data_IF_763630883026
#
_entry.id   IF_763630883026
#
_cell.length_a   1.000
_cell.length_b   1.000
_cell.length_c   1.000
_cell.angle_alpha   90.00
_cell.angle_beta   90.00
_cell.angle_gamma   90.00
#
_symmetry.space_group_name_H-M   'P 1'
#
loop_
_entity.id
_entity.type
_entity.pdbx_description
1 polymer ?
#
# COMPACT_ATOMS: atom_id res chain seq x y z
N UNK A 1 -41.47 6.65 34.21
CA UNK A 1 -40.23 6.43 34.45
C UNK A 1 -40.22 7.54 35.60
N UNK A 2 -39.02 6.78 36.85
CA UNK A 2 -39.07 7.77 38.08
C UNK A 2 -37.90 8.43 38.21
N UNK A 3 -37.92 9.01 39.02
CA UNK A 3 -37.05 9.76 39.94
C UNK A 3 -36.09 9.61 40.28
N UNK A 4 -34.38 9.30 39.94
CA UNK A 4 -33.71 8.70 41.17
C UNK A 4 -32.61 9.82 41.45
N UNK A 5 -31.87 9.88 42.70
CA UNK A 5 -30.67 9.86 42.88
C UNK A 5 -29.85 9.15 43.33
N UNK A 6 -28.47 9.26 43.17
CA UNK A 6 -27.37 8.46 43.70
C UNK A 6 -26.53 8.95 44.43
N UNK A 7 -26.73 7.61 45.85
CA UNK A 7 -26.17 7.85 47.07
C UNK A 7 -24.75 8.16 47.46
N UNK A 8 -24.05 7.66 45.75
CA UNK A 8 -22.60 7.75 45.92
C UNK A 8 -22.15 8.78 45.26
N UNK A 9 -22.96 9.68 43.89
CA UNK A 9 -22.35 10.25 42.96
C UNK A 9 -23.49 11.55 43.40
N UNK A 10 -24.56 12.04 43.99
CA UNK A 10 -25.90 12.60 43.76
C UNK A 10 -26.44 13.21 42.62
N UNK A 11 -25.45 12.50 41.49
CA UNK A 11 -26.04 12.61 39.88
C UNK A 11 -27.74 12.15 40.26
N UNK A 12 -28.63 13.01 39.51
CA UNK A 12 -30.07 12.96 39.21
C UNK A 12 -30.43 12.48 37.51
N UNK A 13 -31.51 11.43 38.09
CA UNK A 13 -31.72 10.62 36.31
C UNK A 13 -33.12 10.34 36.17
N UNK A 14 -33.66 9.96 35.26
CA UNK A 14 -34.52 9.39 35.24
C UNK A 14 -35.04 8.15 34.32
N UNK A 15 -34.97 7.22 34.99
CA UNK A 15 -35.67 6.11 34.34
C UNK A 15 -36.64 4.68 34.96
N UNK A 16 -36.63 4.09 34.47
CA UNK A 16 -38.09 2.85 34.64
C UNK A 16 -37.65 2.06 35.75
N UNK A 17 -38.64 1.78 36.79
CA UNK A 17 -38.24 0.51 37.95
C UNK A 17 -37.41 -0.68 37.96
N UNK A 18 -38.00 -1.13 36.97
CA UNK A 18 -37.80 -2.53 36.32
C UNK A 18 -35.77 -2.38 36.22
N UNK A 19 -35.53 -1.14 35.41
CA UNK A 19 -34.09 -1.24 35.15
C UNK A 19 -32.88 -1.37 36.37
N UNK A 20 -33.86 -0.51 38.09
CA UNK A 20 -32.97 -0.44 38.84
C UNK A 20 -32.80 -2.50 39.06
N UNK A 21 -34.30 -2.70 39.70
CA UNK A 21 -34.56 -3.95 39.90
C UNK A 21 -33.79 -4.81 39.21
N UNK A 22 -33.68 -4.56 37.95
CA UNK A 22 -32.60 -5.44 36.79
C UNK A 22 -30.98 -4.94 37.08
N UNK A 23 -30.27 -4.08 38.07
CA UNK A 23 -29.35 -4.07 38.94
C UNK A 23 -28.83 -2.80 37.79
N UNK A 24 -29.28 -2.43 36.96
CA UNK A 24 -28.76 -0.78 36.32
C UNK A 24 -28.63 0.17 37.55
N UNK A 25 -27.00 0.42 37.66
CA UNK A 25 -26.97 1.68 38.74
C UNK A 25 -26.63 2.58 38.06
N UNK A 26 -26.28 3.24 38.86
CA UNK A 26 -26.15 5.04 38.40
C UNK A 26 -25.79 5.53 37.14
N UNK A 27 -26.01 6.12 36.11
CA UNK A 27 -25.11 6.36 34.72
C UNK A 27 -24.28 6.68 34.93
N UNK A 28 -24.26 8.20 35.71
CA UNK A 28 -22.62 8.56 35.59
C UNK A 28 -21.71 7.86 36.31
N UNK A 29 -21.71 6.62 37.85
CA UNK A 29 -21.04 6.18 38.45
C UNK A 29 -20.35 5.27 37.26
N UNK A 30 -21.76 4.90 36.47
CA UNK A 30 -21.01 3.87 35.19
C UNK A 30 -20.53 4.22 34.22
N UNK A 31 -19.95 5.84 34.16
CA UNK A 31 -19.25 6.18 33.02
C UNK A 31 -19.93 6.23 31.86
N UNK A 32 -21.42 6.55 31.57
CA UNK A 32 -22.23 6.67 30.62
C UNK A 32 -22.59 7.94 30.18
N UNK A 33 -22.47 8.65 31.46
CA UNK A 33 -22.98 10.40 31.62
C UNK A 33 -21.86 10.85 32.32
N UNK A 34 -21.51 12.22 32.52
CA UNK A 34 -20.85 13.08 32.76
C UNK A 34 -21.15 13.53 34.24
N UNK A 35 -20.66 13.78 35.23
CA UNK A 35 -21.11 13.56 36.81
C UNK A 35 -21.23 15.15 36.27
N UNK A 36 -22.55 15.63 37.67
CA UNK A 36 -22.64 17.32 37.42
C UNK A 36 -21.60 18.13 38.36
N UNK A 37 -20.32 17.30 38.78
CA UNK A 37 -19.51 17.86 38.99
C UNK A 37 -18.25 17.90 38.20
N UNK A 38 -18.39 17.33 36.89
CA UNK A 38 -17.80 17.50 35.92
C UNK A 38 -16.83 16.43 35.89
N UNK A 39 -16.12 15.85 37.12
CA UNK A 39 -15.03 15.09 37.65
C UNK A 39 -14.48 13.84 36.62
N UNK A 40 -15.69 13.49 35.58
CA UNK A 40 -15.47 12.04 34.96
C UNK A 40 -15.48 12.53 33.09
N UNK A 41 -15.78 14.20 33.05
CA UNK A 41 -15.33 14.81 31.60
C UNK A 41 -14.32 14.34 30.85
N UNK A 42 -14.29 14.58 29.63
CA UNK A 42 -12.93 14.25 28.28
C UNK A 42 -11.82 15.75 29.22
N UNK A 43 -12.80 16.90 29.99
CA UNK A 43 -11.39 18.00 29.72
C UNK A 43 -10.92 17.22 31.34
N UNK A 44 -11.31 17.03 32.06
CA UNK A 44 -10.81 16.23 33.35
C UNK A 44 -10.14 15.60 33.18
N UNK A 45 -10.76 14.07 32.24
CA UNK A 45 -9.70 12.81 32.31
C UNK A 45 -9.01 12.72 31.69
N UNK A 46 -9.17 13.53 30.58
CA UNK A 46 -8.25 13.21 28.93
C UNK A 46 -8.04 14.96 28.65
N UNK A 47 -7.44 15.56 29.12
CA UNK A 47 -7.19 16.95 28.63
C UNK A 47 -6.17 17.34 27.33
N UNK A 48 -5.76 15.98 27.13
CA UNK A 48 -4.77 16.40 25.70
C UNK A 48 -5.97 16.20 24.24
N UNK A 49 -7.28 14.90 24.87
CA UNK A 49 -7.93 14.57 23.83
C UNK A 49 -8.59 15.84 23.63
N UNK A 50 -9.22 16.67 24.72
CA UNK A 50 -10.21 17.80 24.60
C UNK A 50 -9.81 18.69 23.82
N UNK A 51 -8.26 18.88 23.32
CA UNK A 51 -7.61 19.99 23.19
C UNK A 51 -7.54 19.84 21.43
N UNK A 52 -8.38 18.80 21.22
CA UNK A 52 -8.61 17.75 19.61
C UNK A 52 -9.67 17.94 19.47
N UNK A 53 -10.68 17.51 20.20
CA UNK A 53 -11.96 17.38 19.90
C UNK A 53 -12.80 18.73 19.78
N UNK A 54 -13.57 18.79 18.75
CA UNK A 54 -14.09 20.49 18.25
C UNK A 54 -15.46 20.54 18.85
N UNK A 55 -16.46 19.37 20.16
CA UNK A 55 -16.64 19.89 20.74
C UNK A 55 -16.60 20.86 22.21
N UNK A 56 -17.71 20.25 23.10
CA UNK A 56 -17.59 20.66 24.27
C UNK A 56 -17.14 19.57 25.62
N UNK A 57 -15.81 19.52 25.79
CA UNK A 57 -15.50 18.57 26.42
C UNK A 57 -15.68 18.53 27.73
N UNK A 58 -16.44 19.33 28.54
CA UNK A 58 -16.87 19.18 29.60
C UNK A 58 -17.58 18.23 29.79
N UNK A 59 -19.16 18.12 28.49
CA UNK A 59 -20.18 17.45 28.23
C UNK A 59 -20.32 16.16 27.70
N UNK A 60 -19.00 15.73 27.90
CA UNK A 60 -18.58 13.87 27.19
C UNK A 60 -17.43 13.51 28.24
N UNK A 61 -18.35 12.13 27.70
CA UNK A 61 -16.85 11.31 28.79
C UNK A 61 -16.07 11.14 27.82
N UNK A 62 -14.64 11.01 27.86
CA UNK A 62 -13.87 10.49 26.24
C UNK A 62 -13.75 9.25 25.79
N UNK A 63 -14.31 8.14 26.76
CA UNK A 63 -14.40 6.83 26.46
C UNK A 63 -16.01 6.27 25.91
N UNK A 64 -16.57 7.89 25.27
CA UNK A 64 -18.10 7.13 24.78
C UNK A 64 -17.81 6.73 23.29
N UNK A 65 -18.71 5.80 23.26
CA UNK A 65 -19.07 5.25 21.80
C UNK A 65 -19.60 5.91 20.56
N UNK A 66 -19.83 7.12 21.46
CA UNK A 66 -20.09 7.99 19.79
C UNK A 66 -19.11 8.57 19.15
N UNK A 67 -19.97 8.82 18.29
CA UNK A 67 -18.99 9.21 16.68
C UNK A 67 -18.73 11.07 17.18
N UNK A 68 -17.62 11.36 17.23
CA UNK A 68 -17.21 12.97 17.69
C UNK A 68 -16.20 13.26 16.14
N UNK A 69 -16.19 14.30 16.56
CA UNK A 69 -15.41 15.48 15.43
C UNK A 69 -14.55 15.74 16.61
N UNK A 70 -13.38 15.81 15.50
CA UNK A 70 -11.62 15.64 16.02
C UNK A 70 -10.98 16.84 15.13
N UNK A 71 -10.28 17.68 16.05
CA UNK A 71 -8.81 18.63 14.76
C UNK A 71 -7.64 18.20 15.40
N UNK A 72 -6.88 17.44 14.57
CA UNK A 72 -5.24 16.96 15.39
C UNK A 72 -4.51 18.79 15.51
N UNK A 73 -3.98 18.65 16.59
CA UNK A 73 -3.21 19.98 16.94
C UNK A 73 -1.65 19.93 16.27
N UNK A 74 -1.66 18.98 15.70
CA UNK A 74 -0.26 18.75 14.36
C UNK A 74 -0.64 19.25 13.28
N UNK A 75 -1.46 18.82 12.81
CA UNK A 75 -1.22 19.03 10.91
C UNK A 75 -2.45 19.56 10.62
N UNK A 76 -4.12 20.01 11.96
CA UNK A 76 -4.98 20.49 11.96
C UNK A 76 -6.25 19.90 10.70
N UNK A 77 -5.73 18.43 10.49
CA UNK A 77 -6.37 17.46 9.88
C UNK A 77 -7.92 17.17 10.54
N UNK A 78 -9.29 17.11 10.05
CA UNK A 78 -10.04 16.70 10.58
C UNK A 78 -10.70 15.51 10.15
N UNK A 79 -11.01 14.72 11.37
CA UNK A 79 -11.97 13.39 11.16
C UNK A 79 -12.88 13.60 12.47
N UNK A 80 -13.47 12.40 12.34
CA UNK A 80 -14.67 11.89 12.81
C UNK A 80 -14.19 10.26 13.25
N UNK A 81 -14.06 10.29 14.64
CA UNK A 81 -13.94 8.49 14.87
C UNK A 81 -14.84 8.96 16.61
N UNK A 82 -15.17 7.62 17.01
CA UNK A 82 -15.76 7.62 18.66
C UNK A 82 -14.54 7.92 19.19
N UNK A 83 -15.16 8.71 20.49
CA UNK A 83 -14.44 8.89 21.85
C UNK A 83 -13.17 7.70 22.12
N UNK A 84 -13.76 6.57 22.37
CA UNK A 84 -13.27 5.38 23.38
C UNK A 84 -11.64 4.91 22.04
N UNK A 85 -12.10 5.27 20.58
CA UNK A 85 -10.87 4.75 19.67
C UNK A 85 -9.43 5.55 20.36
N UNK A 86 -9.77 7.27 20.57
CA UNK A 86 -9.05 7.76 20.79
C UNK A 86 -8.20 8.03 22.16
N UNK A 87 -9.35 6.89 23.31
CA UNK A 87 -8.81 6.98 24.25
C UNK A 87 -7.99 5.42 24.42
N UNK A 88 -7.95 4.73 23.73
CA UNK A 88 -7.07 3.16 22.99
C UNK A 88 -5.89 4.15 22.66
N UNK A 89 -5.86 5.02 22.43
CA UNK A 89 -4.45 5.46 21.49
C UNK A 89 -4.80 5.28 19.98
N UNK A 90 -5.48 5.65 19.19
CA UNK A 90 -5.84 5.91 18.00
C UNK A 90 -5.48 6.72 17.78
N UNK A 91 -4.36 7.42 16.75
CA UNK A 91 -4.05 8.95 16.35
C UNK A 91 -4.78 9.60 15.10
N UNK A 92 -4.46 10.74 14.95
CA UNK A 92 -4.93 11.22 14.05
C UNK A 92 -4.21 10.65 12.65
N UNK A 93 -5.07 9.99 11.57
CA UNK A 93 -5.28 9.14 10.31
C UNK A 93 -4.36 10.09 9.39
N UNK A 94 -4.60 11.32 9.15
CA UNK A 94 -3.50 12.17 8.21
C UNK A 94 -1.73 12.13 8.90
N UNK A 95 -1.61 12.34 9.77
CA UNK A 95 -0.61 11.84 10.53
C UNK A 95 0.22 10.51 10.26
N UNK A 96 -0.53 9.49 10.26
CA UNK A 96 -0.11 8.00 10.08
C UNK A 96 -0.04 7.95 8.91
N UNK A 97 -0.62 8.42 7.77
CA UNK A 97 -0.61 8.41 6.68
C UNK A 97 -1.44 7.12 6.25
N UNK A 98 -2.61 7.43 6.67
CA UNK A 98 -3.76 6.64 6.20
C UNK A 98 -4.77 7.08 5.07
N UNK A 99 -4.83 8.77 5.57
CA UNK A 99 -5.63 9.55 4.70
C UNK A 99 -5.18 10.84 4.43
N UNK A 100 -5.18 11.13 3.08
CA UNK A 100 -4.57 12.86 2.50
C UNK A 100 -5.47 13.59 3.84
N UNK A 101 -4.11 14.99 4.50
CA UNK A 101 -4.43 15.64 5.26
C UNK A 101 -5.57 16.77 4.42
N UNK A 102 -6.99 17.03 4.68
CA UNK A 102 -7.73 17.16 3.94
C UNK A 102 -7.68 19.45 4.62
N UNK A 103 -6.73 19.27 5.25
CA UNK A 103 -6.21 20.91 5.55
C UNK A 103 -5.64 21.56 4.63
N UNK A 104 -4.00 20.79 4.19
CA UNK A 104 -3.62 21.46 3.36
C UNK A 104 -2.81 20.49 2.47
N UNK A 105 -3.43 18.94 2.41
CA UNK A 105 -2.81 17.69 1.60
C UNK A 105 -1.37 17.73 1.28
N UNK A 106 -0.61 18.24 2.50
CA UNK A 106 0.79 18.03 2.24
C UNK A 106 0.92 16.48 2.61
N UNK A 107 0.54 15.77 2.49
CA UNK A 107 0.87 14.20 2.65
C UNK A 107 0.43 13.47 1.56
N UNK A 108 -0.08 14.08 0.60
CA UNK A 108 -1.21 13.98 -0.67
C UNK A 108 0.03 13.02 -1.90
N UNK A 109 0.30 12.51 -2.39
CA UNK A 109 1.03 11.90 -3.22
C UNK A 109 1.95 13.28 -4.34
N UNK A 110 0.71 14.31 -4.85
CA UNK A 110 1.05 15.40 -5.39
C UNK A 110 2.20 16.06 -4.97
N UNK A 111 2.14 16.42 -3.63
CA UNK A 111 2.66 17.16 -2.67
C UNK A 111 4.01 16.58 -2.06
N UNK A 112 4.04 15.31 -1.62
CA UNK A 112 5.19 14.14 -0.62
C UNK A 112 5.77 13.69 -1.63
N UNK A 113 5.59 13.45 -3.13
CA UNK A 113 6.03 12.70 -4.09
C UNK A 113 5.43 12.96 -5.69
N UNK A 114 6.35 14.04 -5.92
CA UNK A 114 5.89 14.88 -7.27
C UNK A 114 6.21 14.23 -8.50
N UNK A 115 7.31 13.65 -8.37
CA UNK A 115 7.67 12.58 -9.35
C UNK A 115 6.96 11.36 -9.87
N UNK A 116 6.03 10.79 -8.96
CA UNK A 116 5.40 9.76 -8.94
C UNK A 116 3.89 10.29 -9.37
N UNK A 117 4.03 11.75 -9.01
CA UNK A 117 2.43 12.32 -9.29
C UNK A 117 2.25 12.39 -10.83
N UNK A 118 3.59 12.74 -11.09
CA UNK A 118 3.80 12.78 -13.04
C UNK A 118 3.87 11.65 -13.78
N UNK A 119 3.46 10.30 -13.08
CA UNK A 119 3.29 8.34 -13.89
C UNK A 119 2.05 8.48 -13.17
N UNK A 120 0.96 8.57 -12.02
CA UNK A 120 -0.04 7.95 -11.67
C UNK A 120 -1.36 8.84 -12.75
N UNK A 121 -1.86 7.79 -13.09
CA UNK A 121 -3.66 8.36 -14.22
C UNK A 121 -4.31 8.84 -13.52
N UNK A 122 -4.39 9.38 -12.33
CA UNK A 122 -5.46 9.68 -11.29
C UNK A 122 -4.94 10.58 -10.62
N UNK A 123 -5.93 11.37 -9.79
CA UNK A 123 -5.74 12.56 -9.18
C UNK A 123 -4.83 12.27 -8.04
N UNK A 124 -3.42 12.34 -8.28
CA UNK A 124 -2.72 12.40 -6.87
C UNK A 124 -2.82 13.50 -5.79
N UNK A 125 -3.53 14.77 -5.53
CA UNK A 125 -4.13 15.17 -4.82
C UNK A 125 -4.66 14.56 -3.68
N UNK A 126 -5.54 13.32 -3.72
CA UNK A 126 -6.28 12.84 -3.38
C UNK A 126 -6.12 11.75 -2.91
N UNK A 127 -4.82 11.13 -3.08
CA UNK A 127 -4.26 10.16 -2.59
C UNK A 127 -3.03 10.22 -1.88
N UNK A 128 -2.41 9.21 -1.10
CA UNK A 128 -1.28 8.70 -0.53
C UNK A 128 -0.63 7.81 -1.73
N UNK A 129 0.85 8.27 -1.75
CA UNK A 129 1.56 7.22 -2.42
C UNK A 129 1.95 6.18 -1.90
N UNK A 130 2.01 6.17 -0.77
CA UNK A 130 2.45 4.87 0.20
C UNK A 130 1.21 3.87 0.72
N UNK A 131 0.11 3.82 -0.53
CA UNK A 131 -1.45 3.31 -0.46
C UNK A 131 -1.03 1.73 -1.11
N UNK A 132 -1.78 1.17 -0.12
CA UNK A 132 -1.41 -0.60 -1.09
C UNK A 132 -2.59 -0.68 -1.81
N UNK A 133 -3.07 0.19 -2.11
CA UNK A 133 -4.29 -0.04 -3.66
C UNK A 133 -3.04 0.09 -5.09
N UNK A 134 -3.71 -0.76 -5.79
CA UNK A 134 -3.30 -0.90 -7.38
C UNK A 134 -3.63 -0.25 -7.58
N UNK A 135 -2.66 0.87 -8.45
CA UNK A 135 -2.77 2.06 -8.89
C UNK A 135 -2.62 2.29 -10.31
N UNK A 136 -2.68 2.75 -11.33
CA UNK A 136 -2.91 2.87 -12.91
C UNK A 136 -1.52 3.88 -12.83
N UNK A 137 -0.22 3.68 -13.52
CA UNK A 137 0.74 4.37 -14.09
C UNK A 137 0.95 4.38 -15.30
N UNK A 138 1.65 5.45 -15.88
CA UNK A 138 2.35 5.40 -17.14
C UNK A 138 3.30 5.90 -16.90
N UNK A 139 4.60 5.39 -17.49
CA UNK A 139 5.97 5.90 -17.41
C UNK A 139 6.51 7.21 -18.21
N UNK A 140 6.84 8.00 -17.81
CA UNK A 140 7.42 9.21 -18.13
C UNK A 140 8.43 9.19 -19.23
N UNK A 141 9.62 7.65 -18.96
CA UNK A 141 10.41 7.99 -19.99
C UNK A 141 9.89 6.63 -21.31
N UNK A 142 8.72 6.34 -21.04
CA UNK A 142 8.68 5.31 -22.47
C UNK A 142 7.33 5.60 -22.70
N UNK A 143 6.75 5.51 -21.54
CA UNK A 143 4.99 5.58 -22.11
C UNK A 143 4.53 4.31 -21.68
N UNK A 144 5.02 3.67 -20.87
CA UNK A 144 4.29 2.34 -20.67
C UNK A 144 3.59 2.29 -19.71
N UNK A 145 2.15 1.40 -20.05
CA UNK A 145 1.26 1.60 -18.95
C UNK A 145 0.97 0.72 -18.08
N UNK A 146 0.99 0.20 -16.80
CA UNK A 146 1.22 -0.78 -15.76
C UNK A 146 0.26 -0.22 -14.66
N UNK A 147 -0.35 -1.63 -13.53
CA UNK A 147 -0.52 -1.33 -12.22
C UNK A 147 0.22 -1.63 -11.28
N UNK A 148 0.22 -0.96 -10.36
CA UNK A 148 1.35 -1.46 -9.06
C UNK A 148 0.59 -0.82 -7.93
N UNK A 149 1.22 -1.43 -6.63
CA UNK A 149 0.87 -0.55 -5.36
C UNK A 149 1.47 0.23 -5.40
N UNK A 150 1.10 1.31 -4.68
CA UNK A 150 1.53 2.95 -4.76
C UNK A 150 2.65 2.63 -3.64
N UNK A 151 2.72 1.93 -2.56
CA UNK A 151 4.07 1.63 -1.30
C UNK A 151 5.02 0.84 -2.36
N UNK A 152 4.92 0.38 -3.13
CA UNK A 152 5.77 -0.54 -4.23
C UNK A 152 6.35 0.45 -5.02
N UNK A 153 6.04 1.24 -5.23
CA UNK A 153 6.77 2.57 -6.10
C UNK A 153 7.07 3.89 -4.88
N UNK A 154 6.43 3.90 -4.40
CA UNK A 154 7.02 5.16 -2.65
C UNK A 154 7.92 4.30 -1.99
N UNK A 155 8.10 3.44 -1.48
CA UNK A 155 8.69 2.81 -0.40
C UNK A 155 9.80 1.91 -1.23
N UNK A 156 9.43 0.85 -2.16
CA UNK A 156 10.58 0.36 -2.53
C UNK A 156 11.11 1.07 -3.76
N UNK A 157 11.09 2.14 -4.05
CA UNK A 157 11.68 2.51 -5.36
C UNK A 157 11.04 1.93 -6.27
N UNK A 158 10.14 1.06 -6.43
CA UNK A 158 10.24 -0.14 -7.86
C UNK A 158 9.84 0.80 -8.99
N UNK A 159 10.78 1.53 -9.84
CA UNK A 159 9.98 1.77 -11.19
C UNK A 159 9.24 0.81 -12.52
N UNK A 160 9.76 1.32 -13.73
CA UNK A 160 8.53 0.84 -15.03
C UNK A 160 9.36 -0.52 -15.26
N UNK A 161 8.22 -1.46 -15.31
CA UNK A 161 8.48 -2.78 -15.47
C UNK A 161 9.58 -2.92 -17.02
N UNK A 162 9.18 -2.04 -17.95
CA UNK A 162 9.59 -2.16 -19.22
C UNK A 162 10.60 -1.66 -19.41
N UNK A 163 11.23 -0.28 -18.48
CA UNK A 163 12.31 0.32 -18.61
C UNK A 163 13.60 -0.84 -17.50
N UNK A 164 12.64 -1.68 -17.00
CA UNK A 164 13.59 -2.60 -16.16
C UNK A 164 14.17 -3.85 -16.94
N UNK A 165 13.58 -3.36 -17.94
CA UNK A 165 13.68 -5.06 -18.95
C UNK A 165 12.77 -6.11 -18.18
N UNK A 166 11.80 -6.02 -17.61
CA UNK A 166 10.82 -7.26 -17.09
C UNK A 166 9.66 -7.45 -18.16
N UNK A 167 9.26 -6.39 -19.03
CA UNK A 167 8.22 -7.05 -19.67
C UNK A 167 8.74 -5.95 -21.10
N UNK A 168 8.69 -6.65 -22.05
CA UNK A 168 8.24 -5.98 -23.63
C UNK A 168 7.84 -4.42 -23.71
N UNK A 169 8.69 -3.43 -24.16
CA UNK A 169 8.21 -2.12 -24.24
C UNK A 169 7.46 -2.01 -25.20
N UNK A 170 6.29 -1.54 -25.65
CA UNK A 170 5.48 -1.16 -26.41
C UNK A 170 5.71 -1.25 -27.82
N UNK A 171 6.74 -1.04 -28.20
CA UNK A 171 7.54 -0.95 -29.61
C UNK A 171 8.39 -1.72 -29.75
N UNK A 172 8.64 -2.59 -29.08
CA UNK A 172 9.16 -3.70 -28.88
C UNK A 172 11.06 -3.63 -29.16
N UNK A 173 11.48 -2.39 -28.61
CA UNK A 173 12.71 -2.27 -28.92
C UNK A 173 13.57 -2.91 -27.84
N UNK A 174 13.16 -3.66 -26.78
CA UNK A 174 13.69 -4.38 -25.94
C UNK A 174 13.88 -5.83 -26.02
N UNK A 175 12.93 -6.28 -27.09
CA UNK A 175 13.25 -7.67 -27.88
C UNK A 175 13.91 -8.32 -27.66
N UNK A 176 14.40 -9.80 -27.85
CA UNK A 176 15.64 -10.91 -28.16
C UNK A 176 15.83 -10.05 -30.01
N UNK A 177 15.01 -10.52 -30.78
CA UNK A 177 14.61 -9.48 -31.89
C UNK A 177 15.77 -7.71 -32.53
N UNK A 178 15.34 -7.38 -31.29
CA UNK A 178 15.91 -5.81 -31.54
C UNK A 178 17.47 -5.79 -30.86
N UNK A 179 17.42 -6.57 -29.85
CA UNK A 179 18.68 -6.39 -28.87
C UNK A 179 19.51 -7.37 -29.37
N UNK A 180 19.28 -8.40 -29.40
CA UNK A 180 20.15 -9.82 -29.60
C UNK A 180 19.75 -10.57 -31.16
N UNK A 181 20.36 -9.94 -32.34
CA UNK A 181 19.83 -10.46 -33.76
C UNK A 181 20.32 -11.69 -33.79
N UNK A 182 21.47 -11.75 -33.34
CA UNK A 182 22.21 -13.26 -33.35
C UNK A 182 21.70 -14.56 -32.73
N UNK A 183 20.71 -14.20 -31.79
CA UNK A 183 20.32 -15.12 -30.97
C UNK A 183 18.86 -15.49 -31.37
N UNK A 184 18.19 -14.73 -32.44
CA UNK A 184 17.03 -15.07 -32.59
C UNK A 184 17.32 -16.20 -33.99
N UNK A 185 18.08 -16.25 -34.58
CA UNK A 185 18.64 -17.95 -35.38
C UNK A 185 18.62 -18.78 -34.72
N UNK A 186 19.25 -19.10 -33.49
CA UNK A 186 18.99 -20.20 -32.45
C UNK A 186 17.65 -20.16 -31.75
N UNK A 187 17.23 -19.15 -31.86
CA UNK A 187 16.14 -19.79 -30.86
C UNK A 187 14.68 -19.67 -31.43
N UNK A 188 13.96 -20.87 -30.70
CA UNK A 188 13.03 -21.56 -31.57
C UNK A 188 11.50 -21.33 -31.40
N UNK A 189 11.30 -20.26 -30.70
CA UNK A 189 10.18 -19.05 -30.73
C UNK A 189 10.19 -18.03 -30.93
N UNK A 190 9.11 -17.14 -31.32
CA UNK A 190 9.26 -15.65 -31.52
C UNK A 190 10.12 -15.09 -30.81
N UNK A 191 11.30 -14.40 -31.52
CA UNK A 191 11.68 -13.35 -31.08
C UNK A 191 10.99 -11.76 -30.52
N UNK A 192 10.51 -11.84 -31.42
CA UNK A 192 9.51 -10.60 -31.28
C UNK A 192 8.51 -10.55 -29.75
N UNK A 193 8.63 -11.85 -29.27
CA UNK A 193 7.47 -11.80 -28.06
C UNK A 193 8.49 -11.93 -26.63
N UNK A 194 9.35 -11.66 -26.88
CA UNK A 194 10.44 -12.33 -25.65
C UNK A 194 11.71 -11.27 -25.41
N UNK A 195 11.87 -11.24 -24.40
CA UNK A 195 13.39 -10.75 -23.85
C UNK A 195 14.51 -11.30 -24.14
N UNK A 196 15.70 -10.87 -24.13
CA UNK A 196 16.82 -11.93 -24.75
C UNK A 196 17.19 -12.09 -23.09
N UNK A 197 17.47 -11.39 -21.84
CA UNK A 197 18.08 -11.43 -21.21
C UNK A 197 16.69 -12.16 -19.77
N UNK A 198 15.52 -13.12 -20.20
CA UNK A 198 14.98 -13.73 -19.10
C UNK A 198 15.43 -14.82 -18.54
N UNK A 199 14.86 -15.24 -17.42
CA UNK A 199 15.20 -16.39 -16.70
C UNK A 199 14.26 -17.20 -17.21
N UNK A 200 13.35 -17.40 -18.23
CA UNK A 200 12.93 -18.50 -18.40
C UNK A 200 13.64 -19.25 -19.18
N UNK A 201 13.88 -20.61 -19.43
CA UNK A 201 14.10 -21.65 -19.82
C UNK A 201 13.55 -21.82 -21.25
N UNK A 202 14.47 -21.42 -22.75
CA UNK A 202 14.22 -20.94 -23.99
C UNK A 202 14.40 -22.83 -24.70
N UNK A 203 13.79 -22.90 -25.68
CA UNK A 203 14.65 -23.69 -26.89
C UNK A 203 15.49 -22.99 -27.92
N UNK A 204 16.59 -24.00 -28.09
CA UNK A 204 17.68 -23.21 -28.64
C UNK A 204 17.94 -24.24 -30.15
N UNK A 205 18.58 -23.91 -31.10
CA UNK A 205 19.26 -25.49 -31.87
C UNK A 205 19.96 -24.31 -32.73
N UNK A 206 21.58 -24.85 -32.19
CA UNK A 206 22.40 -24.51 -33.21
C UNK A 206 22.60 -24.28 -34.38
N UNK A 207 23.16 -22.88 -34.54
CA UNK A 207 22.84 -22.55 -36.22
C UNK A 207 24.24 -23.45 -36.64
N UNK A 208 25.64 -24.09 -35.86
CA UNK A 208 26.46 -24.98 -36.58
C UNK A 208 26.39 -26.14 -36.98
N UNK A 209 25.94 -26.78 -35.74
CA UNK A 209 25.83 -28.50 -35.84
C UNK A 209 24.10 -29.20 -35.50
N UNK A 210 23.35 -27.98 -35.48
CA UNK A 210 22.44 -28.37 -34.98
C UNK A 210 21.88 -28.93 -33.92
N UNK A 211 22.22 -29.15 -32.76
CA UNK A 211 22.24 -29.60 -31.45
C UNK A 211 21.10 -28.76 -30.91
N UNK A 212 20.00 -29.45 -30.43
CA UNK A 212 18.57 -28.61 -29.68
C UNK A 212 19.02 -28.80 -28.20
N UNK A 213 18.74 -27.80 -27.34
CA UNK A 213 19.08 -27.85 -26.29
C UNK A 213 18.19 -26.69 -25.69
N UNK A 214 18.03 -26.33 -23.93
CA UNK A 214 16.95 -25.62 -23.38
C UNK A 214 17.95 -25.25 -22.13
N UNK A 215 17.88 -23.78 -22.46
CA UNK A 215 18.55 -23.22 -21.33
C UNK A 215 18.02 -21.87 -21.31
N UNK A 216 18.25 -20.93 -20.47
CA UNK A 216 17.52 -19.61 -19.95
C UNK A 216 18.32 -18.40 -20.73
N UNK A 217 17.07 -17.74 -21.09
CA UNK A 217 17.71 -16.70 -22.29
C UNK A 217 19.07 -16.02 -21.44
N UNK A 218 19.12 -15.30 -20.19
CA UNK A 218 19.97 -14.28 -19.33
C UNK A 218 21.12 -15.26 -19.54
N UNK A 219 21.92 -16.89 -19.25
CA UNK A 219 22.50 -17.86 -19.68
C UNK A 219 22.79 -17.57 -21.11
N UNK A 220 22.30 -17.51 -21.84
CA UNK A 220 22.91 -16.58 -23.74
C UNK A 220 22.55 -15.50 -23.68
N UNK A 221 22.12 -14.51 -23.52
CA UNK A 221 22.24 -12.92 -23.56
C UNK A 221 23.50 -12.46 -22.63
N UNK A 222 23.41 -12.78 -21.39
CA UNK A 222 24.82 -12.28 -20.37
C UNK A 222 25.68 -12.32 -20.50
N UNK A 223 26.45 -12.08 -19.35
CA UNK A 223 28.00 -11.91 -19.30
C UNK A 223 29.02 -13.77 -19.43
N UNK A 224 28.07 -14.23 -19.68
CA UNK A 224 28.35 -15.90 -19.92
C UNK A 224 28.69 -16.51 -21.25
N UNK A 225 27.54 -15.59 -21.77
CA UNK A 225 27.48 -15.90 -23.19
C UNK A 225 27.55 -17.42 -23.60
N UNK A 226 26.71 -18.25 -22.52
CA UNK A 226 26.69 -19.60 -23.12
C UNK A 226 26.51 -20.37 -24.25
N UNK A 227 27.44 -20.72 -25.19
CA UNK A 227 27.12 -21.76 -26.47
C UNK A 227 26.30 -22.32 -26.40
N UNK A 228 26.45 -22.88 -27.62
CA UNK A 228 25.83 -24.39 -27.93
C UNK A 228 26.94 -25.89 -26.70
N UNK A 229 25.93 -26.38 -26.17
CA UNK A 229 27.37 -27.65 -25.51
C UNK A 229 27.37 -28.85 -26.14
N UNK A 230 27.24 -29.03 -27.41
CA UNK A 230 27.82 -30.09 -27.87
C UNK A 230 29.16 -29.45 -28.80
N UNK A 231 29.02 -28.08 -29.27
CA UNK A 231 29.86 -27.55 -29.73
C UNK A 231 31.13 -27.22 -28.81
N UNK A 232 30.69 -27.00 -27.65
CA UNK A 232 31.49 -26.42 -26.31
C UNK A 232 32.22 -27.85 -25.75
N UNK A 233 31.99 -29.57 -26.69
CA UNK A 233 32.15 -30.80 -26.09
C UNK A 233 31.91 -30.91 -24.75
N UNK A 234 30.49 -30.63 -24.10
CA UNK A 234 30.49 -30.33 -23.01
C UNK A 234 29.52 -31.83 -22.88
N UNK A 235 28.36 -32.05 -24.17
CA UNK A 235 27.58 -33.11 -24.97
C UNK A 235 27.90 -33.86 -25.85
N UNK A 236 27.52 -34.72 -26.05
CA UNK A 236 27.82 -35.89 -27.51
C UNK A 236 27.07 -35.16 -28.63
N UNK A 237 27.48 -34.65 -29.71
CA UNK A 237 26.70 -34.40 -30.82
C UNK A 237 25.57 -35.27 -31.53
N UNK A 238 24.38 -35.16 -31.60
CA UNK A 238 23.27 -35.83 -32.43
C UNK A 238 24.12 -37.14 -33.30
N UNK A 239 25.10 -36.43 -33.99
CA UNK A 239 25.42 -37.63 -35.25
C UNK A 239 27.02 -37.92 -34.87
N UNK A 240 26.85 -38.17 -32.91
CA UNK A 240 28.50 -38.76 -32.87
C UNK A 240 29.69 -37.82 -32.67
N UNK A 241 29.66 -36.54 -33.75
CA UNK A 241 30.82 -36.83 -34.21
C UNK A 241 32.02 -36.01 -33.45
N UNK A 242 31.54 -35.57 -31.99
CA UNK A 242 32.64 -35.74 -30.96
C UNK A 242 32.76 -36.62 -30.02
N UNK A 243 32.52 -38.17 -30.46
CA UNK A 243 32.32 -39.35 -29.57
C UNK A 243 34.04 -39.67 -29.84
N UNK A 244 34.72 -40.43 -28.74
CA UNK A 244 36.22 -40.71 -28.95
C UNK A 244 36.28 -41.89 -29.40
#
# INVERSE_FOLDING_TARGET
KLDWKCITCEHEWKTAGSHRVNGNGCPACSGRVVHSDGRNSMANTHPQLAKEYLGDANLIIAGTHKKLDWKCITCEHEWITAGYHRVLGTGCPACINQVVNNFDGRNSMAMAYPQLAIEYQGDAKLIIAGTNDKLDWKCSTCGHEWKAMGNSRASNGNGCPACANQVIHMDGRNTMFNTHPQLTQEYQGDANLIIAGTAKKLEWKCSTCEHEWRVSGVDRSGIKETGCPACANQVIHMDGRNTM
#
